data_IF_480362385983
#
_entry.id   IF_480362385983
#
_cell.length_a   1.000
_cell.length_b   1.000
_cell.length_c   1.000
_cell.angle_alpha   90.00
_cell.angle_beta   90.00
_cell.angle_gamma   90.00
#
_symmetry.space_group_name_H-M   'P 1'
#
loop_
_entity.id
_entity.type
_entity.pdbx_description
1 polymer ?
#
# COMPACT_ATOMS: atom_id res chain seq x y z
N UNK A 1 3.71 -41.65 6.13
CA UNK A 1 2.89 -40.90 7.34
C UNK A 1 3.77 -40.18 8.44
N UNK A 2 4.75 -39.61 8.05
CA UNK A 2 5.69 -38.57 9.23
C UNK A 2 5.07 -37.26 8.96
N UNK A 3 4.71 -36.80 7.98
CA UNK A 3 4.62 -35.05 7.29
C UNK A 3 3.27 -34.84 8.02
N UNK A 4 2.33 -35.32 7.95
CA UNK A 4 0.85 -34.97 8.63
C UNK A 4 1.75 -34.25 10.38
N UNK A 5 3.12 -34.83 10.96
CA UNK A 5 2.69 -34.63 12.03
C UNK A 5 3.47 -33.15 12.07
N UNK A 6 4.40 -32.80 10.80
CA UNK A 6 4.74 -31.74 10.66
C UNK A 6 3.95 -30.68 10.33
N UNK A 7 2.96 -30.90 9.41
CA UNK A 7 1.98 -29.94 8.63
C UNK A 7 0.74 -29.40 9.48
N UNK A 8 0.78 -30.61 10.50
CA UNK A 8 -0.69 -29.72 11.32
C UNK A 8 0.14 -28.82 12.45
N UNK A 9 1.39 -28.82 13.48
CA UNK A 9 1.35 -27.54 13.82
C UNK A 9 1.75 -26.56 13.09
N UNK A 10 2.12 -26.54 11.87
CA UNK A 10 2.82 -25.51 11.21
C UNK A 10 1.25 -24.90 10.72
N UNK A 11 0.52 -25.64 10.25
CA UNK A 11 -1.10 -25.24 10.39
C UNK A 11 -1.33 -24.19 11.14
N UNK A 12 -1.27 -24.90 12.45
CA UNK A 12 -1.94 -24.27 13.55
C UNK A 12 -1.57 -22.70 13.93
N UNK A 13 0.01 -22.71 13.69
CA UNK A 13 0.56 -21.71 13.82
C UNK A 13 0.39 -20.21 12.85
N UNK A 14 0.32 -20.90 11.26
CA UNK A 14 0.03 -20.16 10.10
C UNK A 14 -1.95 -19.75 10.60
N UNK A 15 -2.48 -20.25 10.80
CA UNK A 15 -3.89 -19.82 11.52
C UNK A 15 -3.78 -18.96 12.62
N UNK A 16 -3.30 -19.52 13.46
CA UNK A 16 -3.09 -18.20 14.90
C UNK A 16 -2.89 -17.06 14.47
N UNK A 17 -1.53 -17.13 13.64
CA UNK A 17 -0.66 -15.84 12.98
C UNK A 17 -1.95 -15.16 12.42
N UNK A 18 -3.01 -15.69 10.96
CA UNK A 18 -3.84 -15.20 10.50
C UNK A 18 -4.83 -14.47 11.39
N UNK A 19 -5.04 -15.05 12.03
CA UNK A 19 -6.37 -14.48 13.60
C UNK A 19 -5.98 -14.00 13.87
N UNK A 20 -4.70 -13.65 14.74
CA UNK A 20 -4.17 -12.41 15.62
C UNK A 20 -4.27 -11.06 14.65
N UNK A 21 -3.67 -11.54 13.18
CA UNK A 21 -3.33 -10.23 12.25
C UNK A 21 -4.49 -9.78 11.81
N UNK A 22 -5.20 -10.54 11.61
CA UNK A 22 -7.30 -10.09 11.24
C UNK A 22 -7.91 -9.23 12.35
N UNK A 23 -7.76 -9.70 13.39
CA UNK A 23 -8.14 -8.74 14.85
C UNK A 23 -7.58 -7.65 15.26
N UNK A 24 -5.83 -7.42 14.91
CA UNK A 24 -5.30 -6.32 14.92
C UNK A 24 -5.82 -5.27 13.46
N UNK A 25 -6.03 -6.09 12.83
CA UNK A 25 -6.49 -5.03 11.43
C UNK A 25 -8.02 -4.27 11.53
N UNK A 26 -8.82 -5.23 11.99
CA UNK A 26 -10.30 -5.10 12.84
C UNK A 26 -9.90 -3.92 14.13
N UNK A 27 -9.40 -4.33 14.76
CA UNK A 27 -9.09 -3.01 15.98
C UNK A 27 -7.77 -1.64 15.42
N UNK A 28 -7.59 -1.82 14.35
CA UNK A 28 -6.82 -1.05 13.92
C UNK A 28 -7.47 0.04 12.54
N UNK A 29 -9.02 -0.17 12.49
CA UNK A 29 -9.85 0.73 11.64
C UNK A 29 -9.52 0.10 10.20
N UNK A 30 -8.94 -0.76 9.94
CA UNK A 30 -8.61 -1.04 8.38
C UNK A 30 -9.80 -0.92 7.44
N UNK A 31 -10.82 -1.81 8.22
CA UNK A 31 -12.28 -1.78 7.30
C UNK A 31 -13.04 -0.39 7.47
N UNK A 32 -12.97 0.45 8.54
CA UNK A 32 -13.45 1.52 8.49
C UNK A 32 -14.16 2.67 7.36
N UNK A 33 -12.99 2.30 6.45
CA UNK A 33 -12.68 3.65 5.59
C UNK A 33 -12.91 2.81 3.83
N UNK A 34 -14.18 2.22 3.90
CA UNK A 34 -14.81 1.35 2.63
C UNK A 34 -15.22 2.63 1.49
N UNK A 35 -15.68 3.55 1.73
CA UNK A 35 -16.29 4.64 1.15
C UNK A 35 -15.52 5.30 0.61
N UNK A 36 -14.15 5.82 1.18
CA UNK A 36 -13.71 7.56 0.41
C UNK A 36 -13.31 6.79 -0.82
N UNK A 37 -13.00 5.48 -1.00
CA UNK A 37 -12.61 5.27 -2.54
C UNK A 37 -13.76 5.11 -3.75
N UNK A 38 -14.79 4.78 -3.15
CA UNK A 38 -16.00 5.19 -3.90
C UNK A 38 -16.55 6.39 -4.07
N UNK A 39 -16.17 7.32 -3.57
CA UNK A 39 -16.35 8.78 -3.96
C UNK A 39 -15.25 8.91 -4.44
N UNK A 40 -14.35 8.57 -4.64
CA UNK A 40 -12.70 9.43 -5.01
C UNK A 40 -12.88 9.40 -6.84
N UNK A 41 -13.51 8.36 -7.26
CA UNK A 41 -13.62 7.90 -8.41
C UNK A 41 -14.58 9.79 -9.17
N UNK A 42 -15.48 10.07 -8.58
CA UNK A 42 -16.84 11.11 -8.96
C UNK A 42 -16.03 11.97 -8.26
N UNK A 43 -15.00 12.59 -7.83
CA UNK A 43 -14.17 13.87 -7.51
C UNK A 43 -13.29 14.22 -8.46
N UNK A 44 -13.73 15.57 -9.32
CA UNK A 44 -13.04 15.75 -10.42
C UNK A 44 -12.37 16.65 -9.68
N UNK A 45 -11.10 16.43 -8.40
CA UNK A 45 -10.27 17.29 -8.07
C UNK A 45 -9.03 17.73 -8.49
N UNK A 46 -8.71 18.92 -8.39
CA UNK A 46 -7.56 18.68 -9.37
C UNK A 46 -6.47 18.48 -9.31
N UNK A 47 -5.76 17.04 -10.07
CA UNK A 47 -4.73 16.58 -10.00
C UNK A 47 -4.07 17.23 -9.14
N UNK A 48 -3.37 16.87 -8.00
CA UNK A 48 -1.94 17.64 -7.41
C UNK A 48 -1.30 18.21 -8.31
N UNK A 49 -0.61 18.84 -8.41
CA UNK A 49 0.11 19.75 -9.32
C UNK A 49 1.04 18.81 -9.26
N UNK A 50 1.96 18.54 -10.36
CA UNK A 50 3.18 17.81 -10.33
C UNK A 50 4.49 17.99 -9.50
N UNK A 51 4.98 17.52 -8.40
CA UNK A 51 5.76 18.62 -7.73
C UNK A 51 6.90 18.55 -8.68
N UNK A 52 7.10 19.47 -9.16
CA UNK A 52 8.54 19.56 -9.73
C UNK A 52 9.80 19.18 -8.75
N UNK A 53 10.52 18.50 -9.06
CA UNK A 53 11.96 18.60 -8.40
C UNK A 53 12.43 19.29 -9.00
N UNK A 54 13.11 20.31 -8.02
CA UNK A 54 13.83 21.59 -8.53
C UNK A 54 15.41 21.14 -8.93
N UNK A 55 15.67 19.74 -9.18
CA UNK A 55 16.40 19.28 -9.26
C UNK A 55 16.79 18.87 -10.84
N UNK A 56 15.70 19.14 -11.76
CA UNK A 56 15.29 18.71 -12.92
C UNK A 56 15.66 19.97 -13.79
N UNK A 57 15.59 21.16 -13.38
CA UNK A 57 15.75 22.27 -13.95
C UNK A 57 16.96 23.05 -14.35
N UNK A 58 17.72 22.48 -13.15
CA UNK A 58 20.01 22.64 -13.34
C UNK A 58 20.46 22.35 -14.89
N UNK A 59 19.92 21.77 -15.93
CA UNK A 59 20.90 21.04 -17.13
C UNK A 59 20.26 21.68 -18.40
N UNK A 60 19.00 22.53 -18.65
CA UNK A 60 18.64 22.79 -19.58
C UNK A 60 19.07 24.18 -20.21
N UNK A 61 19.88 25.10 -19.58
CA UNK A 61 20.36 26.31 -20.16
C UNK A 61 21.87 26.51 -21.02
N UNK A 62 22.61 25.27 -20.98
CA UNK A 62 23.74 25.67 -21.63
C UNK A 62 24.38 24.69 -22.85
N UNK A 63 23.10 24.97 -23.81
CA UNK A 63 23.05 24.04 -25.15
C UNK A 63 22.73 25.08 -26.34
N UNK A 64 22.84 26.35 -26.39
CA UNK A 64 22.68 27.13 -27.22
C UNK A 64 24.00 28.33 -27.74
N UNK A 65 25.34 28.11 -26.92
CA UNK A 65 26.18 28.64 -27.73
C UNK A 65 27.74 27.91 -28.48
N UNK A 66 26.84 27.79 -29.53
CA UNK A 66 27.82 27.23 -30.83
C UNK A 66 27.43 27.60 -32.54
#
# INVERSE_FOLDING_TARGET
MNILLLLVPISLVLLGIALASFVWAVRRGQFDDLDTPAIDILREDPLPAPVRDPASESTEVDQHAD
#
